data_IF_552799224481
#
_entry.id   IF_552799224481
#
_cell.length_a   1.000
_cell.length_b   1.000
_cell.length_c   1.000
_cell.angle_alpha   90.00
_cell.angle_beta   90.00
_cell.angle_gamma   90.00
#
_symmetry.space_group_name_H-M   'P 1'
#
loop_
_entity.id
_entity.type
_entity.pdbx_description
1 polymer ?
#
# COMPACT_ATOMS: atom_id res chain seq x y z
N UNK A 1 5.99 25.26 -10.88
CA UNK A 1 6.98 25.52 -10.03
C UNK A 1 8.42 24.82 -10.41
N UNK A 2 9.63 25.17 -10.09
CA UNK A 2 10.92 25.04 -10.81
C UNK A 2 11.21 23.43 -10.00
N UNK A 3 11.47 23.01 -10.92
CA UNK A 3 12.19 21.64 -9.94
C UNK A 3 13.53 22.15 -9.90
N UNK A 4 13.64 22.25 -8.27
CA UNK A 4 15.80 22.22 -8.13
C UNK A 4 16.33 21.19 -8.94
N UNK A 5 17.20 21.40 -9.91
CA UNK A 5 17.81 20.19 -10.35
C UNK A 5 18.78 19.58 -9.56
N UNK A 6 18.09 18.14 -9.09
CA UNK A 6 18.67 17.26 -7.79
C UNK A 6 18.19 17.38 -6.91
N UNK A 7 16.74 17.57 -7.10
CA UNK A 7 15.80 16.42 -5.84
C UNK A 7 15.05 15.59 -6.09
N UNK A 8 14.89 14.42 -5.44
CA UNK A 8 14.67 13.20 -5.61
C UNK A 8 13.03 13.20 -4.79
N UNK A 9 12.74 14.47 -4.69
CA UNK A 9 10.72 14.18 -4.81
C UNK A 9 10.45 14.28 -5.60
N UNK A 10 8.94 14.14 -5.64
CA UNK A 10 7.89 13.62 -6.58
C UNK A 10 6.92 13.89 -6.61
N UNK A 11 5.96 15.39 -7.08
CA UNK A 11 4.80 15.16 -6.88
C UNK A 11 3.62 14.94 -7.75
N UNK A 12 3.04 13.71 -7.67
CA UNK A 12 1.87 13.04 -8.48
C UNK A 12 1.02 14.11 -8.43
N UNK A 13 0.14 14.70 -9.84
CA UNK A 13 -0.62 15.56 -10.14
C UNK A 13 -2.05 14.70 -10.51
N UNK A 14 -2.81 14.98 -10.93
CA UNK A 14 -3.85 14.48 -11.16
C UNK A 14 -4.05 14.03 -12.97
N UNK A 15 -3.37 14.67 -14.11
CA UNK A 15 -2.66 14.06 -14.93
C UNK A 15 -1.92 12.82 -14.98
N UNK A 16 -0.81 12.48 -13.48
CA UNK A 16 0.18 11.40 -13.71
C UNK A 16 -0.75 10.16 -13.56
N UNK A 17 -0.01 8.87 -14.00
CA UNK A 17 -0.36 7.34 -14.07
C UNK A 17 0.65 7.31 -13.46
N UNK A 18 1.17 6.38 -12.00
CA UNK A 18 1.93 5.82 -11.21
C UNK A 18 2.02 4.24 -12.10
N UNK A 19 2.75 3.74 -12.08
CA UNK A 19 3.29 2.46 -12.86
C UNK A 19 4.41 1.42 -11.98
N UNK A 20 3.85 0.98 -11.46
CA UNK A 20 4.44 -0.61 -10.30
C UNK A 20 4.84 -1.34 -11.14
N UNK A 21 6.21 -1.00 -11.68
CA UNK A 21 6.63 -2.69 -12.60
C UNK A 21 7.32 -3.35 -11.78
N UNK A 22 6.20 -4.46 -11.16
CA UNK A 22 6.45 -5.88 -10.27
C UNK A 22 6.96 -6.95 -11.00
N UNK A 23 8.36 -6.55 -10.47
CA UNK A 23 8.85 -7.79 -10.73
C UNK A 23 8.96 -8.85 -9.78
N UNK A 24 8.88 -10.26 -10.56
CA UNK A 24 8.45 -11.40 -9.85
C UNK A 24 9.24 -11.75 -8.36
N UNK A 25 8.88 -11.77 -6.92
CA UNK A 25 9.88 -12.49 -5.30
C UNK A 25 10.47 -10.99 -5.19
N UNK A 26 10.33 -9.75 -5.48
CA UNK A 26 10.99 -8.94 -4.91
C UNK A 26 9.94 -7.94 -3.89
N UNK A 27 9.26 -8.91 -3.14
CA UNK A 27 8.32 -8.54 -2.00
C UNK A 27 6.76 -7.55 -3.06
N UNK A 28 6.76 -7.58 -3.75
CA UNK A 28 5.98 -7.04 -4.46
C UNK A 28 4.22 -7.41 -4.06
N UNK A 29 3.96 -8.14 -3.29
CA UNK A 29 2.58 -8.16 -2.90
C UNK A 29 2.44 -7.25 -1.57
N UNK A 30 3.30 -7.73 -0.46
CA UNK A 30 3.00 -6.28 0.22
C UNK A 30 3.11 -5.18 -0.42
N UNK A 31 4.09 -4.90 -1.41
CA UNK A 31 4.35 -3.82 -1.85
C UNK A 31 2.86 -2.75 -2.53
N UNK A 32 2.54 -4.17 -3.29
CA UNK A 32 0.82 -4.14 -3.86
C UNK A 32 -0.14 -3.80 -3.09
N UNK A 33 -0.07 -4.06 -1.98
CA UNK A 33 -0.93 -3.78 -0.79
C UNK A 33 -1.26 -2.52 0.04
N UNK A 34 0.39 -2.13 -0.21
CA UNK A 34 0.73 -0.85 0.06
C UNK A 34 0.27 0.19 -0.88
N UNK A 35 0.44 0.44 -2.04
CA UNK A 35 0.37 1.03 -3.16
C UNK A 35 -1.07 1.18 -3.12
N UNK A 36 -1.99 -0.08 -2.88
CA UNK A 36 -3.67 0.05 -3.20
C UNK A 36 -4.10 0.63 -2.43
N UNK A 37 -3.55 0.62 -1.40
CA UNK A 37 -4.21 1.74 0.23
C UNK A 37 -4.32 3.40 -0.32
N UNK A 38 -2.97 3.64 -1.44
CA UNK A 38 -2.89 5.08 -1.82
C UNK A 38 -3.82 5.67 -2.91
N UNK A 39 -4.47 4.79 -3.33
CA UNK A 39 -5.59 5.08 -4.37
C UNK A 39 -6.57 4.76 -4.46
N UNK A 40 -7.63 5.38 -4.68
CA UNK A 40 -9.44 4.86 -4.89
C UNK A 40 -9.19 3.53 -5.81
N UNK A 41 -10.35 2.92 -5.41
CA UNK A 41 -10.29 1.30 -5.39
C UNK A 41 -10.67 1.53 -7.07
N UNK A 42 -11.54 2.67 -7.43
CA UNK A 42 -12.33 2.70 -9.01
C UNK A 42 -10.77 3.26 -10.34
N UNK A 43 -9.66 3.82 -9.39
CA UNK A 43 -8.27 4.58 -10.13
C UNK A 43 -7.24 3.12 -10.23
N UNK A 44 -7.23 2.18 -9.65
CA UNK A 44 -6.52 1.27 -9.80
C UNK A 44 -6.94 0.24 -11.31
N UNK A 45 -5.80 0.03 -11.65
CA UNK A 45 -6.26 -0.67 -12.96
C UNK A 45 -6.27 -2.51 -12.87
N UNK A 46 -7.09 -2.96 -13.36
CA UNK A 46 -7.36 -4.49 -12.95
C UNK A 46 -6.55 -5.63 -13.60
N UNK A 47 -6.15 -4.88 -14.28
CA UNK A 47 -4.85 -5.96 -14.98
C UNK A 47 -3.66 -6.22 -14.50
N UNK A 48 -2.97 -7.25 -14.41
CA UNK A 48 -1.84 -7.42 -13.55
C UNK A 48 -1.05 -8.01 -14.25
N UNK A 49 -1.72 -8.94 -15.43
CA UNK A 49 -0.25 -9.04 -16.23
C UNK A 49 -0.77 -8.66 -17.66
N UNK A 50 0.42 -8.63 -18.92
CA UNK A 50 0.56 -7.95 -20.38
C UNK A 50 -0.93 -8.72 -20.55
N UNK A 51 -1.55 -9.60 -20.49
CA UNK A 51 -2.72 -10.42 -21.51
C UNK A 51 -3.89 -9.43 -20.99
N UNK A 52 -3.99 -9.60 -19.55
CA UNK A 52 -5.05 -8.92 -19.55
C UNK A 52 -5.21 -6.79 -20.01
N UNK A 53 -3.87 -6.83 -19.45
CA UNK A 53 -3.67 -4.97 -19.84
C UNK A 53 -4.34 -4.61 -21.45
N UNK A 54 -3.35 -5.99 -22.20
CA UNK A 54 -4.01 -5.94 -24.12
C UNK A 54 -5.62 -6.11 -24.32
N UNK A 55 -6.07 -6.49 -23.01
CA UNK A 55 -7.91 -6.11 -23.49
C UNK A 55 -8.89 -4.71 -22.64
N UNK A 56 -7.90 -3.78 -22.49
CA UNK A 56 -8.01 -2.43 -22.01
C UNK A 56 -8.16 -1.74 -23.27
N UNK A 57 -9.13 -1.00 -23.72
CA UNK A 57 -9.10 0.03 -24.93
C UNK A 57 -8.29 1.63 -24.09
N UNK A 58 -7.33 1.80 -24.79
CA UNK A 58 -6.36 3.24 -24.65
C UNK A 58 -7.49 4.12 -23.52
N UNK A 59 -8.61 4.81 -23.88
CA UNK A 59 -9.76 4.95 -23.13
C UNK A 59 -9.97 4.66 -21.77
N UNK A 60 -10.30 3.38 -21.57
CA UNK A 60 -10.23 2.71 -20.38
C UNK A 60 -9.03 2.50 -19.52
N UNK A 61 -7.88 2.63 -20.26
CA UNK A 61 -6.00 2.52 -19.73
C UNK A 61 -6.13 4.14 -18.96
N UNK A 62 -6.58 5.40 -20.09
CA UNK A 62 -6.49 6.66 -19.05
C UNK A 62 -7.54 6.89 -18.08
N UNK A 63 -8.31 6.20 -17.81
CA UNK A 63 -9.03 6.28 -16.04
C UNK A 63 -8.16 5.53 -14.87
N UNK A 64 -7.08 5.14 -15.09
CA UNK A 64 -6.68 4.81 -14.29
C UNK A 64 -5.09 5.57 -13.52
N UNK A 65 -5.27 5.71 -12.24
CA UNK A 65 -4.51 6.45 -11.90
C UNK A 65 -3.18 5.30 -11.40
N UNK A 66 -3.49 4.10 -10.86
CA UNK A 66 -2.67 3.29 -10.72
C UNK A 66 -2.17 1.90 -11.52
N UNK A 67 -1.35 1.82 -12.50
CA UNK A 67 -1.04 0.69 -12.65
C UNK A 67 0.01 -0.31 -11.72
N UNK A 68 -0.24 -1.57 -12.07
CA UNK A 68 0.71 -2.40 -11.04
C UNK A 68 0.56 -3.84 -11.41
N UNK A 69 1.48 -4.40 -11.55
CA UNK A 69 1.71 -5.83 -12.54
C UNK A 69 2.99 -6.09 -13.05
N UNK A 70 2.92 -7.40 -13.41
CA UNK A 70 3.90 -7.95 -14.34
C UNK A 70 4.39 -7.38 -15.61
N UNK A 71 4.59 -6.09 -15.47
CA UNK A 71 4.64 -5.50 -17.03
C UNK A 71 6.04 -5.60 -17.21
N UNK A 72 6.18 -5.17 -17.95
CA UNK A 72 7.56 -4.78 -18.97
C UNK A 72 7.34 -3.14 -18.75
N UNK A 73 8.91 -2.49 -19.01
CA UNK A 73 9.60 -1.28 -19.18
C UNK A 73 8.65 -0.41 -20.29
N UNK A 74 8.58 -1.06 -21.34
CA UNK A 74 7.91 -0.58 -22.54
C UNK A 74 6.40 -0.46 -22.70
N UNK A 75 5.87 -0.59 -21.52
CA UNK A 75 4.24 -0.62 -21.05
C UNK A 75 3.88 0.87 -21.59
N UNK A 76 5.08 1.76 -21.25
CA UNK A 76 3.68 2.76 -21.86
C UNK A 76 3.33 3.10 -23.18
N UNK A 77 4.17 2.84 -24.27
CA UNK A 77 3.38 2.40 -25.41
C UNK A 77 2.12 2.00 -25.81
N UNK A 78 1.52 1.65 -24.65
CA UNK A 78 -0.33 1.51 -24.84
C UNK A 78 -0.71 2.13 -23.39
N UNK A 79 0.05 3.28 -23.36
CA UNK A 79 -0.56 4.17 -22.07
C UNK A 79 -0.80 5.50 -22.88
N UNK A 80 -2.20 6.20 -22.58
CA UNK A 80 -1.94 7.54 -23.22
C UNK A 80 -0.40 8.72 -22.93
N UNK A 81 0.03 8.42 -22.25
CA UNK A 81 1.21 9.04 -21.43
C UNK A 81 2.02 8.14 -21.31
N UNK A 82 3.46 8.93 -20.85
CA UNK A 82 4.70 8.11 -20.15
C UNK A 82 4.13 7.71 -18.78
N UNK A 83 3.96 6.86 -18.18
CA UNK A 83 3.87 6.94 -16.54
C UNK A 83 5.28 7.21 -15.58
N UNK A 84 4.64 7.89 -14.45
CA UNK A 84 6.18 7.76 -13.63
C UNK A 84 5.92 6.58 -12.99
N UNK A 85 7.37 5.78 -13.44
CA UNK A 85 7.78 4.51 -13.26
C UNK A 85 8.17 4.67 -11.40
N UNK A 86 7.84 3.32 -10.43
CA UNK A 86 8.28 2.77 -9.58
C UNK A 86 8.80 1.34 -9.97
N UNK A 87 9.94 0.54 -8.94
CA UNK A 87 10.12 -0.67 -8.89
C UNK A 87 10.76 -1.06 -7.58
N UNK A 88 10.77 -2.39 -7.78
CA UNK A 88 11.57 -3.18 -6.08
C UNK A 88 12.37 -4.46 -7.08
N UNK A 89 13.78 -4.29 -6.56
CA UNK A 89 14.56 -5.31 -6.60
C UNK A 89 15.02 -5.89 -5.62
N UNK A 90 15.66 -7.09 -5.53
CA UNK A 90 16.18 -7.88 -4.67
C UNK A 90 17.66 -8.57 -5.19
N UNK A 91 18.69 -9.07 -4.69
CA UNK A 91 19.45 -9.77 -4.90
C UNK A 91 19.11 -10.88 -5.56
N UNK A 92 19.82 -10.81 -7.42
CA UNK A 92 19.54 -12.22 -8.22
C UNK A 92 19.20 -13.52 -7.35
N UNK A 93 20.16 -13.94 -6.78
CA UNK A 93 20.00 -15.25 -5.88
C UNK A 93 18.89 -15.53 -5.05
N UNK A 94 18.94 -14.51 -4.25
CA UNK A 94 17.98 -14.75 -3.41
C UNK A 94 16.29 -14.50 -3.92
N UNK A 95 16.40 -13.92 -4.85
CA UNK A 95 14.98 -13.75 -6.27
C UNK A 95 15.04 -15.02 -6.65
N UNK A 96 15.75 -15.87 -7.12
CA UNK A 96 15.88 -17.59 -7.72
C UNK A 96 15.48 -18.36 -6.26
N UNK A 97 16.16 -18.10 -5.08
CA UNK A 97 15.52 -18.90 -4.78
C UNK A 97 14.24 -18.85 -3.61
N UNK A 98 13.67 -17.45 -3.52
CA UNK A 98 12.49 -17.50 -3.45
C UNK A 98 11.30 -18.04 -4.13
N UNK A 99 11.97 -17.87 -5.48
CA UNK A 99 10.93 -18.24 -6.46
C UNK A 99 10.76 -19.65 -6.80
N UNK A 100 11.95 -20.56 -6.51
CA UNK A 100 11.75 -22.02 -6.61
C UNK A 100 11.24 -22.21 -5.24
N UNK A 101 11.34 -21.94 -4.18
CA UNK A 101 10.52 -22.12 -2.52
C UNK A 101 8.58 -21.91 -2.84
N UNK A 102 8.46 -20.65 -3.67
CA UNK A 102 7.13 -19.99 -4.27
C UNK A 102 6.73 -21.23 -4.90
N UNK A 103 7.20 -21.92 -5.67
CA UNK A 103 6.54 -22.86 -6.54
C UNK A 103 6.53 -24.05 -5.72
N UNK A 104 7.26 -24.89 -5.18
CA UNK A 104 7.23 -25.45 -4.32
C UNK A 104 5.81 -25.54 -3.28
N UNK A 105 5.65 -24.19 -2.62
CA UNK A 105 4.30 -24.21 -1.55
C UNK A 105 2.91 -23.68 -2.34
N UNK A 106 3.46 -23.31 -2.87
CA UNK A 106 1.79 -22.77 -3.97
C UNK A 106 1.26 -23.61 -4.97
N UNK A 107 0.48 -24.31 -4.81
CA UNK A 107 0.17 -25.44 -5.70
C UNK A 107 -1.22 -24.33 -6.59
N UNK A 108 -0.80 -23.75 -7.99
CA UNK A 108 -1.99 -23.26 -8.60
C UNK A 108 -3.36 -23.62 -8.60
N UNK A 109 -3.42 -22.66 -8.94
CA UNK A 109 -5.22 -22.59 -8.72
C UNK A 109 -6.08 -23.24 -10.09
N UNK A 110 -5.05 -24.00 -11.16
CA UNK A 110 -5.53 -24.25 -12.29
C UNK A 110 -5.66 -26.01 -11.54
N UNK A 111 -6.43 -27.11 -12.37
CA UNK A 111 -6.39 -27.77 -11.79
C UNK A 111 -5.29 -29.24 -12.64
N UNK A 112 -5.27 -28.67 -13.41
CA UNK A 112 -4.28 -29.38 -14.62
C UNK A 112 -2.77 -29.42 -13.79
N UNK A 113 -1.96 -28.25 -12.65
CA UNK A 113 -1.07 -28.18 -11.95
C UNK A 113 -0.16 -26.92 -13.14
N UNK A 114 0.42 -26.41 -12.34
CA UNK A 114 1.65 -25.80 -13.93
C UNK A 114 2.87 -26.59 -13.55
N UNK A 115 3.09 -27.12 -15.11
CA UNK A 115 4.75 -27.39 -15.14
C UNK A 115 6.29 -27.36 -14.36
N UNK A 116 5.82 -25.66 -14.33
CA UNK A 116 7.12 -25.38 -13.23
C UNK A 116 6.86 -25.87 -11.73
N UNK A 117 5.50 -25.90 -11.42
CA UNK A 117 5.20 -26.09 -9.99
C UNK A 117 5.53 -27.83 -9.69
N UNK A 118 5.36 -28.92 -10.57
CA UNK A 118 5.75 -30.38 -10.31
C UNK A 118 7.32 -30.19 -10.59
N UNK A 119 8.00 -29.72 -11.31
CA UNK A 119 9.51 -29.41 -11.23
C UNK A 119 10.32 -29.07 -10.41
N UNK A 120 9.39 -27.79 -9.38
CA UNK A 120 10.25 -27.56 -8.34
C UNK A 120 10.28 -28.77 -6.84
N UNK A 121 8.66 -29.14 -7.63
CA UNK A 121 8.62 -30.68 -5.93
C UNK A 121 9.63 -31.71 -6.44
N UNK A 122 9.62 -32.17 -7.45
CA UNK A 122 10.93 -33.90 -7.76
C UNK A 122 12.34 -32.85 -8.12
N UNK A 123 12.87 -31.46 -8.72
CA UNK A 123 13.87 -30.97 -8.57
C UNK A 123 14.74 -30.56 -7.83
N UNK A 124 16.16 -30.94 -7.49
CA UNK A 124 17.22 -30.08 -6.90
C UNK A 124 16.70 -28.46 -7.16
N UNK A 125 16.92 -27.61 -6.21
CA UNK A 125 17.20 -26.48 -6.75
C UNK A 125 18.20 -25.89 -8.01
N UNK A 126 19.31 -26.47 -8.08
CA UNK A 126 20.29 -26.55 -9.18
C UNK A 126 19.90 -26.95 -10.29
N UNK A 127 18.80 -28.55 -10.35
CA UNK A 127 18.56 -28.92 -11.42
C UNK A 127 17.50 -27.72 -12.12
N UNK A 128 16.91 -27.33 -11.19
CA UNK A 128 15.54 -26.40 -11.17
C UNK A 128 15.95 -25.05 -11.90
N UNK A 129 17.07 -24.70 -11.67
CA UNK A 129 17.86 -23.84 -11.90
C UNK A 129 17.94 -23.60 -13.41
N UNK A 130 19.22 -25.35 -13.76
CA UNK A 130 19.33 -25.44 -15.00
C UNK A 130 18.74 -25.77 -16.12
N UNK A 131 17.92 -26.07 -15.73
CA UNK A 131 16.23 -26.54 -16.51
C UNK A 131 16.24 -25.65 -17.32
N UNK A 132 16.34 -25.41 -19.12
CA UNK A 132 16.03 -24.35 -19.94
C UNK A 132 14.52 -24.07 -20.09
N UNK A 133 13.50 -25.18 -19.85
CA UNK A 133 12.07 -25.39 -19.45
C UNK A 133 11.37 -24.31 -18.17
N UNK A 134 12.25 -23.86 -17.40
CA UNK A 134 12.01 -23.55 -16.39
C UNK A 134 11.91 -21.42 -16.93
N UNK A 135 10.68 -21.51 -17.46
CA UNK A 135 10.65 -19.90 -17.38
C UNK A 135 11.14 -18.49 -16.45
N UNK A 136 12.02 -17.57 -16.73
CA UNK A 136 12.19 -16.25 -15.45
C UNK A 136 13.01 -16.74 -14.64
N UNK A 137 13.98 -17.84 -14.96
CA UNK A 137 15.24 -17.34 -13.83
C UNK A 137 16.62 -16.58 -14.75
N UNK A 138 16.38 -16.93 -15.96
CA UNK A 138 17.51 -16.38 -16.67
C UNK A 138 17.23 -14.52 -16.54
N UNK A 139 18.26 -13.97 -15.91
CA UNK A 139 18.27 -12.29 -16.26
C UNK A 139 17.12 -11.99 -15.48
N UNK A 140 15.91 -12.29 -15.22
CA UNK A 140 14.30 -11.65 -14.85
C UNK A 140 14.47 -10.50 -14.89
N UNK A 141 15.43 -9.84 -13.39
CA UNK A 141 14.99 -8.68 -13.27
C UNK A 141 15.53 -7.44 -14.25
N UNK A 142 16.76 -7.70 -15.06
CA UNK A 142 17.06 -6.62 -16.44
C UNK A 142 16.29 -6.94 -17.12
N UNK A 143 15.79 -8.22 -17.71
CA UNK A 143 14.18 -8.32 -18.76
C UNK A 143 13.02 -7.67 -18.59
N UNK A 144 12.16 -7.62 -17.28
CA UNK A 144 11.42 -6.40 -17.11
C UNK A 144 11.75 -4.92 -17.17
N UNK A 145 12.76 -4.90 -16.98
CA UNK A 145 13.33 -3.38 -17.08
C UNK A 145 13.84 -3.38 -18.47
N UNK A 146 14.22 -4.09 -19.08
CA UNK A 146 14.48 -3.49 -20.66
C UNK A 146 14.05 -4.37 -21.85
N UNK A 147 13.23 -5.29 -21.91
CA UNK A 147 12.63 -6.08 -22.84
C UNK A 147 12.00 -4.99 -23.41
N UNK A 148 11.95 -4.93 -24.75
CA UNK A 148 10.63 -4.08 -25.99
C UNK A 148 10.33 -5.71 -26.48
N UNK A 149 9.20 -5.89 -25.84
CA UNK A 149 8.25 -7.15 -26.68
C UNK A 149 7.56 -6.61 -27.75
N UNK A 150 7.73 -5.76 -28.48
CA UNK A 150 7.16 -5.07 -29.47
C UNK A 150 8.26 -5.07 -30.83
N UNK A 151 9.35 -4.84 -30.61
CA UNK A 151 10.72 -4.62 -31.65
C UNK A 151 12.01 -5.72 -31.77
N UNK A 152 12.05 -6.41 -30.29
CA UNK A 152 13.02 -7.57 -30.10
C UNK A 152 12.67 -8.69 -29.35
N UNK A 153 12.23 -9.20 -30.02
CA UNK A 153 12.75 -10.92 -29.57
C UNK A 153 14.04 -11.42 -30.10
N UNK A 154 14.78 -10.99 -29.24
CA UNK A 154 16.58 -11.36 -29.20
C UNK A 154 16.52 -12.60 -28.57
N UNK A 155 16.77 -13.82 -28.96
CA UNK A 155 16.88 -15.19 -28.56
C UNK A 155 17.88 -15.26 -27.41
N UNK A 156 19.11 -14.28 -27.37
CA UNK A 156 19.99 -14.12 -26.73
C UNK A 156 19.56 -13.36 -25.36
N UNK A 157 19.18 -13.80 -24.24
CA UNK A 157 19.23 -13.36 -23.25
C UNK A 157 20.19 -12.76 -22.35
N UNK A 158 20.83 -12.65 -22.64
CA UNK A 158 22.83 -12.44 -21.95
C UNK A 158 23.22 -11.67 -22.83
N UNK A 159 22.81 -10.86 -23.64
CA UNK A 159 23.38 -9.76 -24.60
C UNK A 159 23.46 -8.44 -23.54
N UNK A 160 24.82 -7.69 -23.23
CA UNK A 160 24.93 -6.89 -22.85
C UNK A 160 24.31 -5.54 -22.61
N UNK A 161 23.67 -5.71 -23.82
CA UNK A 161 22.73 -4.27 -24.41
C UNK A 161 21.44 -3.96 -23.51
N UNK A 162 21.23 -5.36 -22.54
CA UNK A 162 19.85 -5.47 -21.80
C UNK A 162 20.44 -5.19 -20.83
N UNK A 163 21.35 -4.98 -20.00
CA UNK A 163 21.89 -4.25 -18.90
C UNK A 163 22.60 -2.72 -19.23
N UNK A 164 22.70 -2.53 -20.12
CA UNK A 164 22.63 -0.78 -20.48
C UNK A 164 21.24 -0.02 -20.38
N UNK A 165 20.00 -0.49 -21.65
CA UNK A 165 19.05 -0.62 -21.31
C UNK A 165 18.30 -0.27 -20.19
N UNK A 166 18.38 -1.05 -19.15
CA UNK A 166 18.05 -1.57 -17.97
C UNK A 166 18.72 -0.39 -17.01
N UNK A 167 19.69 0.05 -17.29
CA UNK A 167 20.32 0.82 -16.64
C UNK A 167 20.29 2.40 -16.87
N UNK A 168 20.02 2.57 -17.78
CA UNK A 168 19.10 3.91 -18.75
C UNK A 168 18.14 3.82 -17.90
N UNK A 169 16.92 2.73 -18.30
CA UNK A 169 15.49 2.84 -17.91
C UNK A 169 15.36 3.42 -16.29
N UNK A 170 16.47 2.65 -15.45
CA UNK A 170 16.16 2.79 -14.46
C UNK A 170 16.35 4.31 -13.91
N UNK A 171 17.84 4.76 -14.44
CA UNK A 171 17.61 6.06 -13.92
C UNK A 171 16.30 7.19 -14.34
N UNK A 172 14.85 6.99 -15.11
CA UNK A 172 14.28 7.39 -14.69
C UNK A 172 12.85 7.17 -13.86
N UNK A 173 13.27 6.47 -13.11
CA UNK A 173 12.24 5.89 -12.30
C UNK A 173 12.39 6.47 -11.26
N UNK A 174 10.88 7.26 -10.16
CA UNK A 174 10.63 8.34 -9.48
C UNK A 174 11.17 7.44 -7.99
N UNK A 175 11.06 6.12 -7.87
CA UNK A 175 11.40 5.61 -7.30
C UNK A 175 12.32 4.11 -7.44
N UNK A 176 13.10 3.36 -6.76
CA UNK A 176 13.78 2.60 -6.98
C UNK A 176 14.10 1.81 -5.90
N UNK A 177 13.30 0.46 -5.06
CA UNK A 177 13.83 0.25 -3.95
C UNK A 177 14.33 -1.13 -4.10
N UNK A 178 15.23 -1.73 -2.82
CA UNK A 178 15.62 -2.87 -2.69
C UNK A 178 14.86 -3.63 -1.72
N UNK A 179 14.60 -4.88 -1.77
CA UNK A 179 14.25 -5.99 -0.81
C UNK A 179 14.68 -6.09 0.47
N UNK A 180 16.00 -6.07 0.04
CA UNK A 180 16.92 -6.59 1.28
C UNK A 180 16.85 -5.30 2.66
N UNK A 181 16.08 -4.09 1.92
CA UNK A 181 16.40 -3.00 3.12
C UNK A 181 15.28 -2.62 3.54
N UNK A 182 13.73 -2.82 2.76
CA UNK A 182 12.50 -2.94 2.49
C UNK A 182 11.96 -1.68 3.50
N UNK A 183 11.65 -1.53 4.97
CA UNK A 183 11.67 -0.70 5.67
C UNK A 183 12.18 0.89 5.22
N UNK A 184 13.71 0.64 4.99
CA UNK A 184 14.18 1.73 4.34
C UNK A 184 13.36 2.36 2.90
N UNK A 185 13.04 1.34 2.18
CA UNK A 185 12.60 1.46 0.78
C UNK A 185 11.26 2.23 1.01
N UNK A 186 10.49 2.04 2.24
CA UNK A 186 9.55 1.85 2.75
C UNK A 186 9.49 3.94 3.39
N UNK A 187 10.23 4.16 3.84
CA UNK A 187 10.95 5.43 4.20
C UNK A 187 11.23 6.26 2.88
N UNK A 188 12.02 5.83 2.00
CA UNK A 188 12.61 6.56 0.96
C UNK A 188 11.01 7.21 -0.07
N UNK A 189 9.71 5.72 -0.12
CA UNK A 189 9.12 5.96 -0.88
C UNK A 189 8.21 7.07 -0.09
N UNK A 190 8.01 7.41 0.83
CA UNK A 190 7.27 8.24 1.60
C UNK A 190 7.64 9.86 1.61
N UNK A 191 9.54 10.00 1.37
CA UNK A 191 9.82 10.86 1.23
C UNK A 191 9.60 11.59 -0.05
N UNK A 192 9.97 10.49 -1.03
CA UNK A 192 9.56 11.07 -2.92
C UNK A 192 8.11 11.70 -2.92
N UNK A 193 7.52 11.10 -2.34
CA UNK A 193 6.11 11.09 -2.75
C UNK A 193 5.17 12.33 -2.15
N UNK A 194 5.56 12.35 -0.82
CA UNK A 194 5.44 12.96 0.24
C UNK A 194 4.23 12.20 0.75
N UNK A 195 4.43 11.19 0.94
CA UNK A 195 3.03 10.01 1.41
C UNK A 195 3.29 9.90 3.00
N UNK A 196 2.00 9.74 3.90
CA UNK A 196 2.46 9.38 5.25
C UNK A 196 3.75 8.46 5.05
N UNK A 197 4.23 8.34 5.63
CA UNK A 197 5.03 7.51 6.51
C UNK A 197 4.12 6.09 7.04
N UNK A 198 5.12 4.84 6.54
CA UNK A 198 4.37 3.39 6.88
C UNK A 198 5.89 3.38 8.35
N UNK A 199 4.29 3.08 9.58
CA UNK A 199 5.72 2.21 10.63
C UNK A 199 5.26 0.61 10.49
N UNK A 200 3.81 0.66 10.22
CA UNK A 200 3.15 -0.68 10.38
C UNK A 200 2.15 -1.39 8.83
N UNK A 201 3.23 -2.26 8.86
CA UNK A 201 2.84 -2.99 7.56
C UNK A 201 2.53 -4.27 7.73
N UNK A 202 1.44 -5.44 6.46
CA UNK A 202 1.24 -6.75 6.77
C UNK A 202 2.00 -7.20 5.71
N UNK A 203 2.99 -7.89 6.09
CA UNK A 203 3.92 -8.60 5.31
C UNK A 203 3.28 -9.77 4.70
N UNK A 204 3.22 -9.46 3.63
CA UNK A 204 2.12 -11.15 2.77
C UNK A 204 3.12 -11.96 2.35
N UNK A 205 2.64 -13.06 2.35
CA UNK A 205 3.65 -14.73 1.69
C UNK A 205 5.02 -14.33 2.37
N UNK A 206 5.12 -14.34 3.29
CA UNK A 206 6.16 -14.68 4.06
C UNK A 206 6.79 -16.41 4.49
N UNK A 207 7.69 -16.99 4.09
CA UNK A 207 8.11 -18.64 3.76
C UNK A 207 7.78 -18.65 5.31
N UNK A 208 7.41 -19.10 6.17
CA UNK A 208 7.62 -19.83 7.96
C UNK A 208 9.28 -20.51 8.25
N UNK A 209 9.55 -20.97 6.79
CA UNK A 209 11.01 -21.66 6.59
C UNK A 209 11.45 -21.08 5.47
N UNK A 210 12.60 -20.83 5.25
CA UNK A 210 13.29 -20.17 4.12
C UNK A 210 14.91 -20.75 3.77
N UNK A 211 15.35 -21.69 2.69
CA UNK A 211 16.54 -21.56 2.07
C UNK A 211 17.08 -20.07 2.08
N UNK A 212 18.09 -19.53 2.60
CA UNK A 212 19.08 -18.26 2.20
C UNK A 212 20.53 -19.18 1.75
N UNK A 213 20.90 -18.28 0.82
CA UNK A 213 22.10 -18.38 0.37
C UNK A 213 23.17 -19.20 1.06
N UNK A 214 23.18 -18.67 2.50
CA UNK A 214 24.10 -19.17 3.24
C UNK A 214 24.36 -20.34 3.58
N UNK A 215 22.83 -20.74 3.29
CA UNK A 215 22.86 -22.53 3.51
C UNK A 215 22.74 -23.37 2.35
N UNK A 216 23.59 -22.83 1.30
CA UNK A 216 23.14 -23.58 0.14
C UNK A 216 24.99 -23.74 -0.17
N UNK A 217 25.01 -24.61 -1.02
CA UNK A 217 26.52 -25.20 -1.65
C UNK A 217 26.98 -23.93 -2.70
N UNK A 218 28.33 -23.81 -2.85
CA UNK A 218 28.63 -23.33 -3.96
C UNK A 218 28.41 -23.45 -5.33
N UNK A 219 28.59 -24.92 -5.23
CA UNK A 219 28.26 -25.39 -6.92
C UNK A 219 26.80 -24.70 -7.24
N UNK A 220 25.58 -24.86 -5.94
CA UNK A 220 24.32 -24.20 -6.79
C UNK A 220 24.12 -22.67 -6.85
N UNK A 221 25.07 -22.01 -6.11
CA UNK A 221 25.18 -20.55 -5.91
C UNK A 221 26.20 -19.71 -7.50
N UNK A 222 26.92 -20.85 -7.91
CA UNK A 222 27.18 -20.76 -8.94
C UNK A 222 26.54 -21.06 -10.13
N UNK A 223 25.90 -21.56 -10.05
CA UNK A 223 24.86 -22.05 -11.34
C UNK A 223 23.69 -21.25 -11.39
N UNK A 224 23.77 -20.56 -10.35
CA UNK A 224 22.59 -19.99 -10.10
C UNK A 224 22.78 -18.52 -10.53
N UNK A 225 23.79 -18.15 -10.35
CA UNK A 225 24.37 -16.72 -10.89
C UNK A 225 25.48 -16.85 -12.40
N UNK A 226 25.65 -17.68 -12.81
CA UNK A 226 25.84 -17.89 -14.43
C UNK A 226 25.35 -17.82 -15.38
N UNK A 227 23.68 -17.77 -14.80
CA UNK A 227 22.14 -17.46 -15.35
C UNK A 227 21.84 -16.21 -15.08
N UNK A 228 22.31 -15.62 -14.03
CA UNK A 228 22.04 -14.13 -13.53
C UNK A 228 23.07 -13.29 -13.97
N UNK A 229 24.13 -12.80 -14.38
CA UNK A 229 24.88 -12.16 -14.67
C UNK A 229 24.69 -10.70 -15.19
N UNK A 230 23.95 -10.42 -15.99
CA UNK A 230 23.19 -9.25 -15.95
C UNK A 230 22.51 -8.63 -14.63
N UNK A 231 21.73 -9.43 -14.04
CA UNK A 231 21.11 -9.19 -12.96
C UNK A 231 21.50 -8.60 -11.86
N UNK A 232 22.79 -9.44 -11.38
CA UNK A 232 24.31 -9.41 -10.27
C UNK A 232 24.47 -7.87 -10.85
N UNK A 233 25.20 -7.57 -11.77
CA UNK A 233 25.25 -6.17 -12.54
C UNK A 233 23.97 -5.11 -12.16
N UNK A 234 23.27 -5.28 -12.65
CA UNK A 234 22.01 -4.42 -12.52
C UNK A 234 21.24 -4.19 -10.69
N UNK A 235 21.59 -4.81 -10.25
CA UNK A 235 21.10 -5.24 -8.75
C UNK A 235 22.05 -3.79 -8.14
N UNK A 236 23.79 -4.03 -8.60
CA UNK A 236 24.73 -3.46 -7.77
C UNK A 236 24.61 -2.08 -7.95
N UNK A 237 23.98 -2.14 -9.34
CA UNK A 237 23.56 -0.32 -9.82
C UNK A 237 22.38 0.33 -9.11
N UNK A 238 21.37 -0.50 -9.03
CA UNK A 238 20.17 -0.35 -7.91
C UNK A 238 20.56 -0.11 -6.93
N UNK A 239 21.05 -1.09 -6.60
CA UNK A 239 21.36 -0.52 -4.79
C UNK A 239 22.63 0.44 -4.59
N UNK A 240 23.40 1.03 -5.51
CA UNK A 240 24.02 1.81 -5.28
C UNK A 240 23.24 3.57 -5.22
N UNK A 241 22.40 3.33 -6.03
CA UNK A 241 21.49 4.47 -6.69
C UNK A 241 20.42 4.49 -5.74
N UNK A 242 19.55 3.48 -4.85
CA UNK A 242 19.16 3.79 -3.27
C UNK A 242 19.62 4.06 -2.19
N UNK A 243 21.06 3.00 -2.03
CA UNK A 243 21.64 4.12 -1.21
C UNK A 243 21.99 5.64 -0.93
N UNK A 244 22.65 5.90 -2.04
CA UNK A 244 22.83 7.66 -2.59
C UNK A 244 21.43 8.42 -2.30
N UNK A 245 20.21 7.68 -2.72
CA UNK A 245 19.06 8.75 -2.52
C UNK A 245 18.29 8.50 -1.12
N UNK A 246 18.91 7.59 -0.52
CA UNK A 246 18.33 7.22 0.49
C UNK A 246 19.15 8.21 1.64
N UNK A 247 20.39 8.33 1.35
CA UNK A 247 21.67 9.21 2.49
C UNK A 247 21.03 10.64 1.98
N UNK A 248 20.80 11.25 1.04
CA UNK A 248 19.65 12.35 0.33
C UNK A 248 18.75 12.72 1.16
N UNK A 249 17.86 11.60 1.24
CA UNK A 249 16.73 12.42 1.40
C UNK A 249 17.10 12.24 3.65
N UNK A 250 18.06 11.80 3.88
CA UNK A 250 18.33 12.05 5.46
C UNK A 250 18.86 12.96 5.65
N UNK A 251 19.82 13.72 4.34
CA UNK A 251 20.47 15.03 4.90
C UNK A 251 19.18 16.01 4.78
N UNK A 252 18.04 16.15 3.87
CA UNK A 252 17.58 16.73 3.33
C UNK A 252 16.33 16.96 4.54
N UNK A 253 16.10 16.12 4.78
CA UNK A 253 15.25 15.75 6.36
C UNK A 253 15.71 16.76 7.26
N UNK A 254 16.95 16.23 7.88
CA UNK A 254 17.69 16.93 9.18
C UNK A 254 17.66 18.36 8.49
N UNK A 255 18.32 18.94 7.65
CA UNK A 255 18.63 20.20 6.89
C UNK A 255 17.14 20.98 7.21
N UNK A 256 16.49 20.40 6.34
CA UNK A 256 15.01 21.09 6.26
C UNK A 256 14.39 21.32 8.11
N UNK A 257 14.43 20.04 8.82
CA UNK A 257 13.70 20.35 10.08
C UNK A 257 14.69 20.90 11.12
N UNK A 258 16.04 21.37 11.00
CA UNK A 258 16.95 21.87 11.86
C UNK A 258 16.98 20.76 12.67
N UNK A 259 17.30 19.65 12.60
CA UNK A 259 17.40 18.05 12.70
C UNK A 259 19.22 18.03 13.06
N UNK A 260 20.17 18.05 14.25
CA UNK A 260 21.59 17.98 14.57
C UNK A 260 21.97 16.67 13.37
N UNK A 261 22.82 16.81 13.09
CA UNK A 261 23.35 16.01 12.00
C UNK A 261 23.67 14.84 13.35
N UNK A 262 23.43 13.55 13.64
CA UNK A 262 24.21 12.21 13.86
C UNK A 262 24.81 11.77 12.89
N UNK A 263 26.01 11.06 13.10
CA UNK A 263 26.65 10.05 12.35
C UNK A 263 25.17 8.81 11.80
N UNK A 264 24.36 8.70 12.93
CA UNK A 264 23.23 7.84 12.46
C UNK A 264 21.86 8.33 12.98
N UNK A 265 20.68 8.18 12.02
CA UNK A 265 18.94 8.73 12.22
C UNK A 265 19.06 7.27 12.65
N UNK A 266 18.23 7.00 14.00
CA UNK A 266 17.37 6.22 14.66
C UNK A 266 16.27 5.53 13.68
N UNK A 267 15.66 4.70 13.49
CA UNK A 267 14.21 4.34 12.84
C UNK A 267 13.10 5.35 13.19
N UNK A 268 12.86 5.41 15.25
CA UNK A 268 11.74 6.19 15.21
C UNK A 268 12.09 7.73 14.90
N UNK A 269 13.29 8.39 14.94
CA UNK A 269 14.09 9.39 14.29
C UNK A 269 13.28 10.20 12.86
N UNK A 270 14.08 8.83 12.02
CA UNK A 270 13.22 8.91 10.39
C UNK A 270 12.14 9.12 10.37
N UNK A 271 11.01 8.43 11.27
CA UNK A 271 9.61 8.56 10.67
C UNK A 271 9.01 10.03 11.58
N UNK A 272 9.39 10.23 12.31
CA UNK A 272 9.12 11.39 13.37
C UNK A 272 9.41 13.01 12.23
N UNK A 273 10.59 12.91 11.64
CA UNK A 273 10.84 13.80 10.31
C UNK A 273 10.01 13.45 9.12
N UNK A 274 10.11 11.99 8.53
CA UNK A 274 8.69 12.10 7.85
C UNK A 274 7.50 12.35 7.54
N UNK A 275 7.41 11.94 9.29
CA UNK A 275 5.45 13.08 9.80
C UNK A 275 5.60 14.64 9.29
N UNK A 276 6.50 15.14 9.46
CA UNK A 276 6.57 16.48 9.39
C UNK A 276 6.66 16.84 7.99
N UNK A 277 7.70 16.08 7.24
CA UNK A 277 7.85 15.65 5.35
C UNK A 277 6.24 15.96 4.66
N UNK A 278 5.49 14.79 5.58
CA UNK A 278 4.44 14.59 4.71
C UNK A 278 3.32 16.11 4.90
N UNK A 279 3.40 16.11 6.43
CA UNK A 279 2.78 17.82 6.69
C UNK A 279 3.46 18.85 5.98
N UNK A 280 4.37 18.92 5.78
CA UNK A 280 4.65 20.34 4.74
C UNK A 280 4.41 20.09 3.47
N UNK A 281 4.72 18.66 2.56
CA UNK A 281 4.10 18.27 1.26
C UNK A 281 2.55 18.47 1.06
N UNK A 282 1.83 18.26 2.17
CA UNK A 282 0.42 18.49 2.61
C UNK A 282 0.28 19.95 2.16
N UNK A 283 0.95 20.46 3.03
CA UNK A 283 0.61 22.46 3.29
C UNK A 283 0.42 22.98 1.97
N UNK A 284 1.19 22.86 1.45
CA UNK A 284 2.30 23.64 0.14
C UNK A 284 1.19 23.08 -0.95
N UNK A 285 0.42 22.16 -0.97
CA UNK A 285 -0.65 22.10 -2.03
C UNK A 285 -2.24 22.95 -1.93
N UNK A 286 -2.17 23.61 -0.83
CA UNK A 286 -2.97 24.99 -0.83
C UNK A 286 -4.61 24.97 -1.23
N UNK A 287 -4.85 23.51 -0.53
CA UNK A 287 -6.22 22.60 -0.93
C UNK A 287 -7.14 23.44 -0.11
N UNK A 288 -8.06 24.18 -0.74
CA UNK A 288 -9.37 24.60 -0.11
C UNK A 288 -10.24 23.77 1.35
N UNK A 289 -10.44 24.13 2.59
CA UNK A 289 -11.42 23.58 2.78
C UNK A 289 -12.60 23.18 2.21
N UNK A 290 -13.28 22.14 2.66
CA UNK A 290 -14.69 21.67 2.49
C UNK A 290 -15.77 21.52 3.47
N UNK A 291 -17.20 21.35 3.47
CA UNK A 291 -17.96 21.95 4.29
C UNK A 291 -18.70 20.99 4.95
N UNK A 292 -17.77 19.73 4.01
CA UNK A 292 -18.40 18.17 4.63
C UNK A 292 -17.93 17.71 3.77
N UNK A 293 -18.04 16.16 4.42
CA UNK A 293 -16.88 14.94 3.31
C UNK A 293 -17.40 13.45 3.76
N UNK A 294 -17.37 12.66 3.00
CA UNK A 294 -17.73 11.03 2.70
C UNK A 294 -16.40 10.14 2.46
N UNK A 295 -16.42 9.70 3.45
CA UNK A 295 -14.99 8.71 3.25
C UNK A 295 -15.90 7.43 3.55
N UNK A 296 -16.51 6.45 2.20
CA UNK A 296 -16.72 5.46 2.26
C UNK A 296 -15.74 3.74 2.17
N UNK A 297 -14.50 4.10 2.45
CA UNK A 297 -13.23 3.12 2.22
C UNK A 297 -13.12 2.87 0.84
N UNK A 298 -13.75 3.06 0.07
CA UNK A 298 -12.76 3.42 -1.29
C UNK A 298 -12.17 4.09 -1.77
N UNK A 299 -11.81 5.24 -1.03
CA UNK A 299 -10.91 6.13 -1.09
C UNK A 299 -9.51 5.77 -0.80
N UNK A 300 -8.59 6.49 -1.37
CA UNK A 300 -7.27 6.28 -0.60
C UNK A 300 -7.34 6.51 0.87
N UNK A 301 -6.74 5.90 1.42
CA UNK A 301 -6.69 5.66 2.93
C UNK A 301 -5.38 6.65 3.19
N UNK A 302 -5.04 7.62 3.98
CA UNK A 302 -4.00 8.87 4.29
C UNK A 302 -4.38 8.75 5.90
N UNK A 303 -3.20 7.98 6.65
CA UNK A 303 -2.93 7.77 8.29
C UNK A 303 -2.80 6.19 8.09
N UNK A 304 -2.59 5.56 9.18
CA UNK A 304 -1.84 4.56 10.21
C UNK A 304 -2.78 3.75 10.80
N UNK A 305 -2.53 2.66 11.17
CA UNK A 305 -3.22 1.63 12.00
C UNK A 305 -4.60 1.24 11.33
N UNK A 306 -4.49 0.96 10.19
CA UNK A 306 -5.76 -0.16 9.37
C UNK A 306 -5.03 -1.34 8.45
N UNK A 307 -5.70 -1.76 7.98
CA UNK A 307 -5.72 -3.31 7.77
C UNK A 307 -6.05 -2.87 6.15
N UNK A 308 -5.94 -4.18 5.39
CA UNK A 308 -6.14 -3.87 3.73
C UNK A 308 -7.39 -3.71 3.65
N UNK A 309 -8.33 -3.30 2.61
CA UNK A 309 -9.63 -2.85 2.22
C UNK A 309 -10.03 -4.44 2.07
N UNK A 310 -11.03 -4.70 2.62
CA UNK A 310 -11.79 -6.10 2.69
C UNK A 310 -13.29 -5.71 2.10
N UNK A 311 -13.86 -6.85 1.30
CA UNK A 311 -15.24 -6.64 0.85
C UNK A 311 -15.91 -7.87 -0.15
N UNK A 312 -16.98 -8.74 -0.31
CA UNK A 312 -17.21 -9.44 -1.39
C UNK A 312 -17.79 -9.27 -2.57
N UNK A 313 -18.19 -8.12 -2.76
CA UNK A 313 -18.75 -7.25 -3.51
C UNK A 313 -18.42 -5.43 -3.85
N UNK A 314 -17.57 -5.86 -5.11
CA UNK A 314 -17.75 -4.17 -5.28
C UNK A 314 -18.11 -3.08 -4.39
N UNK A 315 -19.20 -2.98 -3.73
CA UNK A 315 -20.18 -1.99 -3.67
C UNK A 315 -19.90 -2.05 -2.17
N UNK A 316 -19.20 -2.83 -1.20
CA UNK A 316 -19.71 -2.73 0.24
C UNK A 316 -18.05 -3.29 0.48
N UNK A 317 -17.23 -2.17 0.65
CA UNK A 317 -15.56 -2.39 1.01
C UNK A 317 -15.99 -1.25 2.41
N UNK A 318 -14.92 -2.06 3.32
CA UNK A 318 -14.75 -2.00 4.81
C UNK A 318 -12.99 -2.53 4.97
N UNK A 319 -12.61 -1.94 5.97
CA UNK A 319 -11.14 -2.24 6.43
C UNK A 319 -11.79 -2.13 8.43
N UNK A 320 -10.63 -3.01 8.52
CA UNK A 320 -10.25 -3.19 10.34
C UNK A 320 -9.42 -2.35 10.51
N UNK A 321 -9.56 -1.73 11.78
CA UNK A 321 -8.42 -0.71 12.76
C UNK A 321 -7.55 -1.99 13.12
N UNK A 322 -6.08 -2.04 13.14
CA UNK A 322 -4.88 -2.52 13.70
C UNK A 322 -3.81 -2.83 12.59
N UNK A 323 -2.57 -2.92 13.28
CA UNK A 323 -2.76 -4.16 14.18
C UNK A 323 -2.68 -3.31 15.95
N UNK A 324 -1.83 -2.11 15.50
CA UNK A 324 -1.70 -1.34 16.98
C UNK A 324 -3.12 -1.02 17.23
N UNK A 325 -3.29 -0.19 19.02
CA UNK A 325 -4.36 0.25 19.30
C UNK A 325 -4.99 1.46 18.67
N UNK A 326 -4.67 2.31 17.62
CA UNK A 326 -4.90 3.76 17.45
C UNK A 326 -4.15 4.26 15.87
N UNK A 327 -5.57 3.82 15.28
CA UNK A 327 -6.11 4.30 14.08
C UNK A 327 -6.32 5.69 13.78
N UNK A 328 -5.34 6.07 12.81
CA UNK A 328 -5.57 8.23 12.48
C UNK A 328 -6.30 7.86 11.07
N UNK A 329 -6.85 8.61 10.11
CA UNK A 329 -7.00 9.10 9.02
C UNK A 329 -7.16 10.73 8.96
N UNK A 330 -6.28 11.21 7.88
CA UNK A 330 -6.05 12.08 7.49
C UNK A 330 -7.34 12.97 6.47
N UNK A 331 -8.35 13.65 6.43
CA UNK A 331 -9.20 13.86 5.64
C UNK A 331 -8.93 15.40 5.36
N UNK A 332 -9.11 15.98 4.27
CA UNK A 332 -9.23 17.01 3.49
C UNK A 332 -9.86 18.00 4.92
N UNK A 333 -9.01 19.01 5.22
CA UNK A 333 -9.56 20.36 5.88
C UNK A 333 -10.69 20.38 5.75
N UNK A 334 -11.48 20.45 7.19
CA UNK A 334 -13.06 20.69 7.05
C UNK A 334 -12.68 22.16 7.06
N UNK A 335 -13.82 22.84 6.84
CA UNK A 335 -14.31 24.76 7.02
C UNK A 335 -14.37 24.29 8.93
N UNK A 336 -14.11 25.46 9.51
CA UNK A 336 -14.25 25.95 10.98
C UNK A 336 -15.57 25.66 11.65
N UNK A 337 -16.57 25.21 11.66
CA UNK A 337 -17.38 25.05 11.96
C UNK A 337 -17.93 24.00 12.57
N UNK A 338 -19.42 23.72 13.57
CA UNK A 338 -19.66 22.50 14.32
C UNK A 338 -20.76 21.84 13.54
N UNK A 339 -19.89 20.35 13.26
CA UNK A 339 -19.80 19.38 12.06
C UNK A 339 -20.62 18.31 13.01
N UNK A 340 -21.03 17.56 12.64
CA UNK A 340 -21.35 16.26 12.68
C UNK A 340 -21.13 15.26 11.97
N UNK A 341 -20.17 14.34 13.19
CA UNK A 341 -19.92 13.13 12.57
C UNK A 341 -20.51 11.99 13.13
N UNK A 342 -20.57 10.94 11.53
CA UNK A 342 -21.42 9.66 11.55
C UNK A 342 -20.48 8.71 11.91
N UNK A 343 -20.13 7.52 11.92
CA UNK A 343 -19.10 6.35 11.40
C UNK A 343 -20.20 5.08 11.90
N UNK A 344 -19.74 4.15 11.16
CA UNK A 344 -19.89 3.09 11.23
C UNK A 344 -19.62 1.79 11.01
N UNK A 345 -19.64 0.88 12.01
CA UNK A 345 -19.24 0.00 12.30
C UNK A 345 -19.73 -1.51 12.22
N UNK A 346 -19.25 -2.02 11.96
CA UNK A 346 -20.01 -3.28 10.87
C UNK A 346 -19.20 -4.73 11.49
N UNK A 347 -18.18 -4.46 12.13
CA UNK A 347 -17.98 -5.67 12.85
C UNK A 347 -16.85 -5.07 13.65
N UNK A 348 -16.60 -6.51 15.31
CA UNK A 348 -15.62 -6.49 16.49
C UNK A 348 -15.75 -7.67 16.81
N UNK A 349 -14.69 -7.79 16.84
CA UNK A 349 -13.41 -9.03 17.57
C UNK A 349 -14.36 -9.40 18.74
N UNK A 350 -14.65 -8.67 19.67
CA UNK A 350 -14.78 -8.34 20.91
C UNK A 350 -15.59 -7.44 21.42
N UNK A 351 -17.05 -7.22 22.22
CA UNK A 351 -17.66 -6.35 22.71
C UNK A 351 -16.50 -5.19 23.57
N UNK A 352 -16.03 -5.78 24.26
CA UNK A 352 -15.15 -4.83 25.35
C UNK A 352 -14.13 -3.75 24.35
N UNK A 353 -13.83 -4.01 23.25
CA UNK A 353 -12.90 -3.53 22.28
C UNK A 353 -13.99 -2.04 21.57
N UNK A 354 -15.41 -2.60 21.70
CA UNK A 354 -16.29 -1.36 20.97
C UNK A 354 -16.54 -0.44 22.48
N UNK A 355 -16.59 -1.10 23.26
CA UNK A 355 -17.01 -0.38 24.48
C UNK A 355 -15.84 0.71 24.80
N UNK A 356 -14.16 0.49 24.55
CA UNK A 356 -13.16 0.94 25.19
C UNK A 356 -12.69 2.54 23.48
N UNK A 357 -13.69 2.30 22.63
CA UNK A 357 -13.42 2.96 21.79
C UNK A 357 -13.69 4.58 22.48
N UNK A 358 -12.57 5.44 21.84
CA UNK A 358 -12.22 6.86 21.85
C UNK A 358 -12.09 7.45 20.32
N UNK A 359 -12.74 8.56 20.55
CA UNK A 359 -12.81 9.73 19.19
C UNK A 359 -11.87 10.98 19.26
N UNK A 360 -10.96 11.56 18.58
CA UNK A 360 -10.39 12.50 18.70
C UNK A 360 -10.32 12.99 17.40
N UNK A 361 -10.49 14.48 17.02
CA UNK A 361 -10.08 15.23 15.93
C UNK A 361 -9.49 16.45 16.25
N UNK A 362 -8.39 16.17 15.62
CA UNK A 362 -7.19 17.12 15.65
C UNK A 362 -6.72 16.96 17.15
N UNK A 363 -6.89 15.99 18.07
CA UNK A 363 -6.27 15.89 19.20
C UNK A 363 -7.37 16.22 20.28
N UNK A 364 -8.42 17.27 19.72
CA UNK A 364 -9.47 17.68 20.61
C UNK A 364 -10.66 16.09 21.02
N UNK A 365 -10.68 15.63 22.20
CA UNK A 365 -11.93 14.21 22.37
C UNK A 365 -13.50 14.49 22.00
N UNK A 366 -13.86 13.11 21.49
CA UNK A 366 -15.24 13.80 20.60
C UNK A 366 -15.92 13.09 21.56
N UNK A 367 -16.99 13.26 22.02
CA UNK A 367 -18.20 12.64 22.56
C UNK A 367 -18.95 12.03 21.09
N UNK A 368 -19.85 10.83 21.41
CA UNK A 368 -20.36 10.64 20.47
C UNK A 368 -21.43 9.15 21.24
N UNK A 369 -22.78 8.68 20.37
CA UNK A 369 -23.46 7.93 21.13
C UNK A 369 -23.62 7.01 19.84
N UNK A 370 -24.43 5.77 20.40
CA UNK A 370 -25.15 4.94 18.96
C UNK A 370 -25.97 6.02 19.10
N UNK A 371 -26.00 5.88 17.50
CA UNK A 371 -27.36 6.40 17.22
C UNK A 371 -28.12 4.84 16.35
N UNK A 372 -27.70 3.94 16.40
CA UNK A 372 -28.38 2.85 15.60
C UNK A 372 -27.31 1.48 16.14
N UNK A 373 -27.92 0.52 16.49
CA UNK A 373 -27.26 -0.46 16.60
C UNK A 373 -28.20 -1.31 16.21
N UNK A 374 -27.68 -2.92 15.17
CA UNK A 374 -28.82 -3.82 15.00
C UNK A 374 -27.54 -4.90 15.61
N UNK A 375 -27.79 -6.47 14.90
CA UNK A 375 -26.67 -7.64 15.32
C UNK A 375 -25.12 -7.70 14.65
N UNK A 376 -25.57 -6.58 14.10
CA UNK A 376 -23.93 -6.86 13.41
C UNK A 376 -23.58 -5.21 13.10
N UNK A 377 -23.80 -4.38 12.66
CA UNK A 377 -23.67 -2.92 12.80
C UNK A 377 -24.49 -2.16 13.65
N UNK A 378 -23.03 -1.09 13.96
CA UNK A 378 -23.05 -0.07 14.80
C UNK A 378 -23.30 1.46 14.12
N UNK A 379 -24.27 1.91 14.06
CA UNK A 379 -24.12 3.62 13.54
C UNK A 379 -23.53 4.58 14.68
N UNK A 380 -22.44 5.26 14.93
CA UNK A 380 -22.49 6.14 15.89
C UNK A 380 -22.62 7.62 15.71
N UNK A 381 -22.66 8.49 16.45
CA UNK A 381 -22.72 9.83 15.75
C UNK A 381 -22.14 10.88 17.16
N UNK A 382 -21.46 11.67 16.92
CA UNK A 382 -20.92 13.22 18.06
C UNK A 382 -21.10 14.10 16.97
N UNK A 383 -20.68 15.28 17.95
CA UNK A 383 -20.89 16.45 17.60
C UNK A 383 -19.31 17.58 17.39
N UNK A 384 -18.84 17.31 16.19
CA UNK A 384 -17.31 18.02 16.71
C UNK A 384 -17.50 19.88 16.03
N UNK A 385 -17.01 20.46 17.81
CA UNK A 385 -16.91 22.19 17.53
C UNK A 385 -15.66 22.34 16.78
N UNK A 386 -16.11 23.31 16.28
CA UNK A 386 -15.84 24.35 15.60
C UNK A 386 -14.57 24.60 15.67
N UNK A 387 -14.27 25.03 17.04
CA UNK A 387 -12.78 24.82 17.74
C UNK A 387 -11.93 24.11 17.40
N UNK A 388 -11.98 22.98 17.19
CA UNK A 388 -11.47 21.56 17.24
C UNK A 388 -11.26 21.11 15.57
N UNK A 389 -11.59 22.58 14.87
CA UNK A 389 -11.40 21.94 13.20
C UNK A 389 -9.92 23.35 13.66
N UNK A 390 -10.19 23.72 13.90
CA UNK A 390 -8.83 25.08 13.99
C UNK A 390 -7.49 24.70 14.24
N UNK A 391 -6.60 23.73 13.35
CA UNK A 391 -5.89 23.21 13.88
C UNK A 391 -4.68 23.94 12.70
N UNK A 392 -3.21 23.67 12.98
CA UNK A 392 -1.78 23.85 12.44
C UNK A 392 -1.74 23.19 11.39
N UNK A 393 -2.19 21.75 11.65
CA UNK A 393 -2.28 20.42 10.59
C UNK A 393 -3.01 21.04 8.40
N UNK A 394 -2.55 20.44 7.91
CA UNK A 394 -3.01 20.95 6.79
C UNK A 394 -4.08 19.78 6.32
N UNK A 395 -4.89 18.98 7.15
CA UNK A 395 -6.04 18.47 6.95
C UNK A 395 -6.59 17.90 8.20
N UNK A 396 -8.09 17.94 8.29
CA UNK A 396 -8.47 17.21 9.57
C UNK A 396 -8.06 15.40 9.92
N UNK A 397 -7.32 15.11 11.42
CA UNK A 397 -6.78 14.29 11.41
C UNK A 397 -7.86 13.67 12.44
N UNK A 398 -8.72 12.49 11.73
CA UNK A 398 -9.52 11.71 12.84
C UNK A 398 -8.33 10.96 13.61
N UNK A 399 -8.65 10.38 14.99
CA UNK A 399 -7.83 9.36 15.73
C UNK A 399 -8.87 8.31 16.43
N UNK A 400 -9.18 7.25 16.01
CA UNK A 400 -10.12 6.31 16.61
C UNK A 400 -8.60 5.42 17.61
N UNK A 401 -8.94 5.29 19.19
CA UNK A 401 -8.11 4.57 19.74
C UNK A 401 -8.98 3.50 20.34
N UNK A 402 -8.44 2.41 20.62
CA UNK A 402 -9.12 1.18 21.17
C UNK A 402 -8.40 0.58 22.93
N UNK A 403 -8.61 0.17 23.67
CA UNK A 403 -8.01 -0.45 24.63
C UNK A 403 -7.10 -1.32 24.40
N UNK A 404 -7.27 -2.38 23.36
CA UNK A 404 -6.61 -3.77 22.67
C UNK A 404 -6.88 -4.31 21.84
N UNK A 405 -6.39 -4.48 20.61
CA UNK A 405 -6.79 -5.86 19.53
C UNK A 405 -6.43 -7.10 19.56
N UNK A 406 -7.12 -7.73 18.94
CA UNK A 406 -6.75 -9.20 18.98
C UNK A 406 -7.35 -10.10 17.24
N UNK A 407 -7.02 -11.42 17.13
CA UNK A 407 -7.21 -11.97 16.19
C UNK A 407 -8.65 -12.74 16.01
N UNK A 408 -9.10 -12.82 15.05
CA UNK A 408 -10.62 -13.61 14.78
C UNK A 408 -9.73 -15.33 15.58
N UNK A 409 -9.35 -15.18 14.77
CA UNK A 409 -8.45 -16.75 15.31
C UNK A 409 -8.46 -17.17 16.75
N UNK A 410 -8.11 -16.05 17.63
CA UNK A 410 -8.14 -16.04 19.11
C UNK A 410 -9.18 -16.56 19.93
N UNK A 411 -10.16 -15.27 19.31
CA UNK A 411 -11.60 -15.65 19.35
C UNK A 411 -12.60 -17.31 19.02
N UNK A 412 -12.60 -17.06 17.63
CA UNK A 412 -12.79 -18.50 17.13
C UNK A 412 -11.76 -19.17 16.27
N UNK A 413 -11.01 -20.26 17.04
CA UNK A 413 -10.28 -21.34 16.22
C UNK A 413 -10.66 -21.56 15.29
N UNK A 414 -11.38 -21.66 14.86
CA UNK A 414 -11.91 -21.93 13.44
C UNK A 414 -11.86 -21.04 12.26
N UNK A 415 -11.73 -19.91 12.75
CA UNK A 415 -11.31 -18.64 11.72
C UNK A 415 -9.91 -18.84 12.13
N UNK A 416 -9.16 -18.83 10.08
CA UNK A 416 -8.02 -18.66 9.65
C UNK A 416 -7.29 -17.38 10.10
N UNK A 417 -8.21 -16.17 10.31
CA UNK A 417 -7.56 -15.02 10.35
C UNK A 417 -6.37 -14.80 11.91
N UNK A 418 -5.66 -15.01 11.88
CA UNK A 418 -4.81 -14.54 12.97
C UNK A 418 -3.96 -13.09 12.92
N UNK A 419 -4.67 -12.31 12.20
CA UNK A 419 -4.29 -10.33 12.60
C UNK A 419 -4.63 -10.27 13.36
N UNK A 420 -3.89 -9.71 14.18
CA UNK A 420 -4.51 -8.56 15.46
C UNK A 420 -5.40 -7.43 14.95
N UNK A 421 -6.64 -7.45 15.08
CA UNK A 421 -7.43 -6.68 14.45
C UNK A 421 -8.43 -5.75 15.63
N UNK A 422 -9.16 -4.60 15.48
CA UNK A 422 -9.84 -3.96 16.66
C UNK A 422 -11.45 -4.17 15.79
N UNK A 423 -11.63 -2.86 15.02
CA UNK A 423 -13.05 -2.47 14.76
C UNK A 423 -13.04 -2.58 12.76
N UNK A 424 -13.72 -3.14 12.55
CA UNK A 424 -14.15 -2.86 11.03
C UNK A 424 -15.25 -1.69 10.79
N UNK A 425 -14.57 -0.93 10.48
CA UNK A 425 -15.11 0.26 9.21
C UNK A 425 -15.77 0.45 8.01
N UNK A 426 -16.95 0.82 7.51
CA UNK A 426 -17.03 1.31 6.13
C UNK A 426 -17.90 1.92 5.68
N UNK A 427 -17.61 3.19 7.09
CA UNK A 427 -18.19 4.42 6.51
C UNK A 427 -17.84 5.66 7.82
N UNK A 428 -17.42 6.50 6.95
CA UNK A 428 -16.97 7.86 7.77
C UNK A 428 -17.69 8.83 7.07
N UNK A 429 -18.86 9.76 7.89
CA UNK A 429 -19.46 11.24 7.45
C UNK A 429 -19.45 12.28 7.87
N UNK A 430 -18.98 13.34 7.24
CA UNK A 430 -18.90 14.79 8.28
C UNK A 430 -19.34 15.72 7.32
N UNK A 431 -20.25 16.74 8.32
CA UNK A 431 -21.34 17.38 7.60
C UNK A 431 -21.96 18.44 9.08
N UNK A 432 -22.20 20.23 7.78
CA UNK A 432 -22.47 20.97 9.16
C UNK A 432 -23.95 20.21 10.04
N UNK A 433 -23.72 20.74 11.35
CA UNK A 433 -24.84 20.13 12.18
C UNK A 433 -25.96 20.92 11.72
N UNK A 434 -26.37 22.24 10.96
CA UNK A 434 -27.60 22.32 10.34
C UNK A 434 -28.28 22.02 9.65
N UNK A 435 -27.42 20.52 8.57
CA UNK A 435 -27.83 20.28 8.12
C UNK A 435 -28.91 19.01 7.26
N UNK A 436 -29.62 19.23 6.33
CA UNK A 436 -30.97 18.31 6.56
C UNK A 436 -30.78 16.49 6.76
N UNK A 437 -31.83 15.92 8.01
CA UNK A 437 -31.39 14.39 8.11
C UNK A 437 -31.22 13.70 7.05
N UNK A 438 -31.93 14.28 5.62
CA UNK A 438 -31.26 13.40 4.24
C UNK A 438 -30.03 13.43 3.73
N UNK A 439 -28.93 14.49 4.54
CA UNK A 439 -27.35 14.67 4.61
C UNK A 439 -27.11 12.82 4.83
N UNK A 440 -27.91 12.32 5.35
CA UNK A 440 -26.98 11.58 6.66
C UNK A 440 -26.91 9.98 4.94
N UNK A 441 -25.83 9.78 5.23
CA UNK A 441 -25.84 8.83 4.01
C UNK A 441 -26.88 7.15 4.59
N UNK A 442 -26.97 7.07 5.92
CA UNK A 442 -27.32 6.19 6.43
C UNK A 442 -28.80 6.31 7.07
N UNK A 443 -29.33 7.72 6.16
CA UNK A 443 -30.58 8.50 6.71
C UNK A 443 -31.55 7.28 6.41
N UNK A 444 -31.63 6.14 4.99
CA UNK A 444 -32.40 5.00 5.09
C UNK A 444 -32.56 4.12 6.37
N UNK A 445 -31.73 4.02 7.15
CA UNK A 445 -32.44 3.21 8.39
C UNK A 445 -33.12 3.45 9.41
N UNK A 446 -32.92 4.70 9.23
CA UNK A 446 -33.92 5.43 10.32
C UNK A 446 -34.98 5.59 9.67
N UNK A 447 -35.48 5.05 8.86
CA UNK A 447 -37.44 4.85 8.18
C UNK A 447 -37.42 3.57 8.17
N UNK A 448 -36.59 2.10 8.43
CA UNK A 448 -36.95 0.92 8.91
C UNK A 448 -38.17 0.64 9.73
N UNK A 449 -39.57 0.32 9.63
CA UNK A 449 -40.30 -0.20 10.53
C UNK A 449 -39.38 -0.87 11.50
N UNK A 450 -38.47 -2.00 11.54
CA UNK A 450 -38.06 -2.99 12.43
C UNK A 450 -37.03 -2.12 13.46
N UNK A 451 -37.19 -0.63 13.10
CA UNK A 451 -36.04 0.42 14.08
C UNK A 451 -37.17 1.34 14.88
N UNK A 452 -38.21 1.91 14.01
CA UNK A 452 -38.79 2.59 14.58
C UNK A 452 -39.37 2.31 16.17
N UNK A 453 -39.82 0.82 16.14
CA UNK A 453 -39.86 0.35 17.59
C UNK A 453 -39.28 -0.26 18.41
N UNK A 454 -38.40 0.03 18.30
CA UNK A 454 -36.83 0.01 19.16
C UNK A 454 -36.48 1.17 20.10
N UNK A 455 -36.81 2.32 19.22
CA UNK A 455 -36.46 3.72 19.48
C UNK A 455 -37.27 3.74 20.86
N UNK A 456 -38.55 3.66 20.96
CA UNK A 456 -39.63 3.73 21.96
C UNK A 456 -38.91 3.11 23.55
N UNK A 457 -38.40 1.70 23.30
CA UNK A 457 -38.05 1.22 24.73
C UNK A 457 -36.53 1.66 25.53
N UNK A 458 -35.83 2.45 25.20
CA UNK A 458 -34.56 3.33 26.13
C UNK A 458 -35.58 4.04 27.09
N UNK A 459 -36.58 4.03 27.08
CA UNK A 459 -37.25 5.28 28.65
C UNK A 459 -37.36 4.25 29.37
N UNK A 460 -36.99 3.37 30.12
CA UNK A 460 -37.38 2.34 31.17
C UNK A 460 -36.00 1.68 31.57
N UNK A 461 -35.34 2.41 32.42
CA UNK A 461 -34.44 1.81 33.90
C UNK A 461 -32.99 2.28 33.63
#
# INVERSE_FOLDING_TARGET
MVMESGSIEYQLTDHDQLCFIHIPKTAGTTFTAILDAKFNQAEICPAAVWSELTQLSPEELAHYKLLRGHFYYYVYKFLPQKPVYITMLRDPIERVISGYEFMRRHRPSRPEGLPTHEKALTMSLKEYVCDPSVPGITNAQTRHLSMNLYKELSDDLNHPKWLESAKENLEEFAFVGVTERFDNAMALLAYVFGWNPLLEYQNLMVAPKRLRQESLSADVIEAIAERNQLDIALYQFAKEKFNVQYDQMLQNLSEQFNYPASDQLEPQQIYTLLEKHYEYRHAILERSPVPQFLFDFNQALLGRGWHLREGLERNHVFRWTGPGTLSTLDLPQLEPQDTTIQFRIINTVASDILESLELQVNGCKISFFPLHSDVITTVFQGEIPASCLVSELPFTRLTFKVDRTTSLHSVDPTNLDTRPVGLAFDLIQLYPVNSPETTSAVSFLFDNPAWQERSLSSNSI
#
